data_IF_014628491520
#
_entry.id   IF_014628491520
#
_cell.length_a   1.000
_cell.length_b   1.000
_cell.length_c   1.000
_cell.angle_alpha   90.00
_cell.angle_beta   90.00
_cell.angle_gamma   90.00
#
_symmetry.space_group_name_H-M   'P 1'
#
loop_
_entity.id
_entity.type
_entity.pdbx_description
1 polymer ?
#
# COMPACT_ATOMS: atom_id res chain seq x y z
N UNK A 1 -12.08 9.43 12.62
CA UNK A 1 -11.64 7.55 13.02
C UNK A 1 -12.36 6.32 12.21
N UNK A 2 -12.21 6.30 10.90
CA UNK A 2 -13.14 5.27 10.52
C UNK A 2 -12.70 3.32 11.13
N UNK A 3 -13.54 3.23 12.28
CA UNK A 3 -13.52 1.74 13.00
C UNK A 3 -13.61 1.01 11.64
N UNK A 4 -12.77 0.21 10.86
CA UNK A 4 -13.22 -0.87 10.03
C UNK A 4 -13.06 -1.56 11.14
N UNK A 5 -14.85 -2.45 11.14
CA UNK A 5 -15.09 -3.42 12.43
C UNK A 5 -14.65 -4.93 11.54
N UNK A 6 -13.75 -4.88 11.59
CA UNK A 6 -13.40 -6.38 11.34
C UNK A 6 -14.32 -7.82 11.65
N UNK A 7 -15.16 -7.60 10.79
CA UNK A 7 -15.88 -9.13 10.49
C UNK A 7 -15.47 -10.42 10.54
N UNK A 8 -15.75 -11.01 11.98
CA UNK A 8 -14.90 -12.28 12.14
C UNK A 8 -15.52 -13.56 10.91
N UNK A 9 -14.52 -13.00 9.24
CA UNK A 9 -14.09 -13.86 8.21
C UNK A 9 -13.64 -14.97 8.74
N UNK A 10 -14.03 -16.04 8.90
CA UNK A 10 -13.93 -17.75 8.96
C UNK A 10 -12.23 -17.74 8.00
N UNK A 11 -11.30 -18.36 8.77
CA UNK A 11 -10.22 -18.39 8.44
C UNK A 11 -10.51 -19.55 7.19
N UNK A 12 -9.43 -18.57 6.03
CA UNK A 12 -10.04 -19.64 4.91
C UNK A 12 -9.10 -20.96 5.00
N UNK A 13 -9.32 -21.99 4.34
CA UNK A 13 -8.61 -23.63 4.67
C UNK A 13 -7.31 -23.72 3.71
N UNK A 14 -6.39 -23.20 5.01
CA UNK A 14 -5.10 -23.58 4.46
C UNK A 14 -4.46 -25.19 3.80
N UNK A 15 -4.97 -24.78 2.64
CA UNK A 15 -4.29 -26.00 1.38
C UNK A 15 -2.27 -26.20 1.99
N UNK A 16 -2.65 -27.61 2.35
CA UNK A 16 -0.76 -28.24 2.79
C UNK A 16 0.00 -27.56 1.95
N UNK A 17 0.40 -26.86 1.01
CA UNK A 17 1.88 -26.09 0.87
C UNK A 17 3.07 -26.50 1.90
N UNK A 18 3.42 -27.87 1.92
CA UNK A 18 4.53 -28.31 3.01
C UNK A 18 5.87 -27.93 2.62
N UNK A 19 6.31 -26.91 3.16
CA UNK A 19 7.57 -26.62 3.11
C UNK A 19 8.01 -25.80 1.93
N UNK A 20 7.32 -24.50 2.06
CA UNK A 20 7.61 -23.14 0.95
C UNK A 20 8.10 -22.38 1.64
N UNK A 21 9.59 -21.78 1.72
CA UNK A 21 10.46 -20.71 2.41
C UNK A 21 9.94 -19.62 1.76
N UNK A 22 9.19 -18.91 2.84
CA UNK A 22 8.51 -17.47 2.77
C UNK A 22 9.48 -16.32 3.36
N UNK A 23 10.47 -15.51 2.50
CA UNK A 23 10.53 -13.97 3.74
C UNK A 23 9.64 -13.51 3.52
N UNK A 24 9.60 -12.92 5.01
CA UNK A 24 8.08 -11.47 5.00
C UNK A 24 9.27 -10.22 4.83
N UNK A 25 8.79 -9.13 4.15
CA UNK A 25 9.51 -7.94 3.72
C UNK A 25 8.19 -7.06 4.82
N UNK A 26 9.11 -6.97 6.18
CA UNK A 26 8.40 -5.61 6.98
C UNK A 26 8.03 -4.29 6.55
N UNK A 27 7.31 -3.85 5.92
CA UNK A 27 7.33 -2.16 5.14
C UNK A 27 6.79 -1.88 6.10
N UNK A 28 6.06 -1.75 6.88
CA UNK A 28 4.76 -1.34 7.55
C UNK A 28 5.44 -0.14 8.40
N UNK A 29 5.79 -0.04 9.32
CA UNK A 29 7.09 1.01 10.04
C UNK A 29 7.17 2.09 9.27
N UNK A 30 7.76 1.67 8.30
CA UNK A 30 8.93 2.60 6.81
C UNK A 30 7.59 3.42 6.04
N UNK A 31 6.45 3.25 6.09
CA UNK A 31 6.01 3.45 5.16
C UNK A 31 4.78 4.05 6.15
N UNK A 32 4.17 4.15 7.37
CA UNK A 32 3.19 4.97 8.01
C UNK A 32 4.57 6.29 8.44
N UNK A 33 6.19 6.09 8.44
CA UNK A 33 6.78 7.60 8.09
C UNK A 33 6.32 8.46 6.99
N UNK A 34 5.89 7.81 5.85
CA UNK A 34 5.79 8.87 4.40
C UNK A 34 4.12 9.02 4.25
N UNK A 35 4.13 9.79 5.07
CA UNK A 35 2.66 10.56 4.91
C UNK A 35 2.42 11.22 3.61
N UNK A 36 3.38 11.83 3.04
CA UNK A 36 3.97 12.87 1.98
C UNK A 36 3.89 12.02 0.71
N UNK A 37 4.03 11.01 0.66
CA UNK A 37 4.15 10.00 -0.46
C UNK A 37 2.66 9.28 -1.03
N UNK A 38 1.32 9.93 -0.24
CA UNK A 38 0.60 9.90 -1.22
C UNK A 38 0.26 10.72 -2.38
N UNK A 39 -1.04 10.39 -3.36
CA UNK A 39 -1.61 11.29 -3.92
C UNK A 39 -2.07 12.22 -4.18
N UNK A 40 -2.83 12.15 -2.75
CA UNK A 40 -3.63 13.29 -2.36
C UNK A 40 -5.21 13.43 -3.18
N UNK A 41 -4.93 15.07 -3.92
CA UNK A 41 -5.48 14.84 -4.63
C UNK A 41 -5.48 15.33 -5.71
N UNK A 42 -4.44 14.83 -6.12
CA UNK A 42 -3.36 14.46 -7.62
C UNK A 42 -3.40 12.82 -8.07
N UNK A 43 -4.81 12.13 -7.94
CA UNK A 43 -5.47 11.03 -8.14
C UNK A 43 -6.27 11.56 -9.50
N UNK A 44 -6.75 10.28 -9.65
CA UNK A 44 -8.12 9.64 -10.64
C UNK A 44 -9.42 9.75 -10.12
N UNK A 45 -10.51 9.50 -10.71
CA UNK A 45 -11.34 9.28 -9.67
C UNK A 45 -12.38 7.92 -10.42
N UNK A 46 -13.07 7.30 -10.22
CA UNK A 46 -13.97 5.57 -10.26
C UNK A 46 -13.93 5.97 -11.93
N UNK A 47 -14.08 6.98 -12.29
CA UNK A 47 -14.04 6.94 -14.16
C UNK A 47 -12.85 7.10 -14.82
N UNK A 48 -11.66 7.08 -14.29
CA UNK A 48 -10.55 7.28 -14.39
C UNK A 48 -10.33 8.38 -15.38
N UNK A 49 -10.65 9.31 -14.47
CA UNK A 49 -10.11 10.54 -14.84
C UNK A 49 -9.68 11.85 -13.64
N UNK A 50 -8.69 12.38 -14.18
CA UNK A 50 -7.93 13.54 -13.11
C UNK A 50 -9.21 14.16 -12.21
N UNK A 51 -9.56 14.37 -10.99
CA UNK A 51 -10.26 15.10 -10.14
C UNK A 51 -10.59 16.82 -11.09
N UNK A 52 -12.05 17.15 -10.57
CA UNK A 52 -12.12 18.60 -10.78
C UNK A 52 -11.74 19.04 -10.02
N UNK A 53 -11.77 20.34 -10.42
CA UNK A 53 -11.33 21.40 -9.88
C UNK A 53 -12.17 21.92 -8.36
N UNK A 54 -13.20 21.54 -8.47
CA UNK A 54 -14.17 21.69 -7.45
C UNK A 54 -14.03 20.09 -6.32
N UNK A 55 -13.67 18.96 -7.03
CA UNK A 55 -13.07 17.68 -6.23
C UNK A 55 -11.99 18.23 -5.90
N UNK A 56 -11.08 18.78 -6.32
CA UNK A 56 -9.54 18.99 -5.53
C UNK A 56 -9.76 20.09 -4.30
N UNK A 57 -11.13 21.10 -4.12
CA UNK A 57 -11.00 21.36 -3.37
C UNK A 57 -11.70 20.74 -2.19
N UNK A 58 -11.81 19.57 -2.00
CA UNK A 58 -12.46 18.15 -0.88
C UNK A 58 -11.65 17.11 -0.56
N UNK A 59 -10.97 18.02 -0.20
CA UNK A 59 -9.66 16.47 0.06
C UNK A 59 -9.79 15.43 0.59
N UNK A 60 -10.42 16.03 2.02
CA UNK A 60 -11.10 14.95 3.15
C UNK A 60 -12.03 13.65 2.06
N UNK A 61 -12.97 14.19 1.50
CA UNK A 61 -13.79 13.22 0.76
C UNK A 61 -13.06 12.47 -0.40
N UNK A 62 -12.20 13.19 -1.09
CA UNK A 62 -11.55 12.67 -2.64
C UNK A 62 -9.79 12.70 -2.91
N UNK A 63 -9.55 12.75 -1.72
CA UNK A 63 -8.00 12.78 -1.32
C UNK A 63 -7.75 10.84 -1.17
N UNK A 64 -6.50 10.92 -2.13
CA UNK A 64 -6.27 9.00 -2.00
C UNK A 64 -4.83 8.89 -0.97
N UNK A 65 -5.97 8.59 0.10
CA UNK A 65 -4.27 8.12 0.93
C UNK A 65 -4.24 6.99 1.31
N UNK A 66 -4.60 5.65 0.19
CA UNK A 66 -3.88 4.99 0.40
C UNK A 66 -3.70 4.20 -0.91
N UNK A 67 -2.84 5.07 -2.24
CA UNK A 67 -2.31 4.59 -3.21
C UNK A 67 -0.67 5.45 -2.88
N UNK A 68 -0.08 5.46 -3.60
CA UNK A 68 1.34 5.98 -3.70
C UNK A 68 1.85 6.69 -5.24
N UNK A 69 2.24 7.69 -4.87
CA UNK A 69 2.77 8.53 -6.17
C UNK A 69 3.86 7.86 -6.67
N UNK A 70 4.23 7.75 -8.20
CA UNK A 70 5.30 7.18 -8.68
C UNK A 70 6.14 8.47 -9.23
N UNK A 71 7.49 8.47 -9.48
CA UNK A 71 8.33 7.72 -8.43
C UNK A 71 7.94 8.14 -6.82
N UNK A 72 8.39 7.10 -6.14
CA UNK A 72 8.23 7.52 -4.30
C UNK A 72 7.79 5.88 -3.52
N UNK A 73 7.19 5.92 -2.69
CA UNK A 73 7.74 5.13 -1.54
C UNK A 73 7.46 3.51 -2.06
N UNK A 74 6.55 2.58 -2.94
CA UNK A 74 7.22 1.86 -3.86
C UNK A 74 8.28 1.30 -3.90
N UNK A 75 9.57 2.33 -4.65
CA UNK A 75 10.50 2.32 -5.14
C UNK A 75 11.27 1.96 -3.91
N UNK A 76 11.07 2.13 -2.77
CA UNK A 76 11.74 2.21 -2.12
C UNK A 76 11.16 0.08 -1.54
N UNK A 77 10.56 0.12 -1.80
CA UNK A 77 10.11 -0.95 -1.19
C UNK A 77 10.95 -2.51 -2.34
N UNK A 78 10.85 -2.00 -3.70
CA UNK A 78 11.65 -2.33 -4.61
C UNK A 78 13.02 -2.60 -4.55
N UNK A 79 13.75 -1.92 -3.52
CA UNK A 79 14.83 -1.58 -3.38
C UNK A 79 15.27 -2.62 -1.94
N UNK A 80 14.38 -2.82 -0.86
CA UNK A 80 14.48 -3.89 -0.02
C UNK A 80 13.96 -4.99 -0.66
N UNK A 81 13.50 -5.36 -1.57
CA UNK A 81 12.88 -6.79 -2.42
C UNK A 81 14.22 -7.69 -2.70
N UNK A 82 14.69 -6.61 -3.89
CA UNK A 82 15.95 -7.02 -4.43
C UNK A 82 16.98 -7.10 -3.72
N UNK A 83 17.17 -6.50 -1.94
CA UNK A 83 18.26 -6.82 -1.45
C UNK A 83 17.77 -7.84 -0.87
N UNK A 84 16.76 -8.15 -0.46
CA UNK A 84 16.36 -10.01 0.11
C UNK A 84 16.76 -10.55 -0.78
N UNK A 85 16.50 -10.70 -2.34
CA UNK A 85 16.66 -11.24 -2.85
C UNK A 85 18.22 -11.60 -3.18
N UNK A 86 18.94 -10.66 -3.27
CA UNK A 86 20.41 -10.98 -3.37
C UNK A 86 21.57 -11.05 -2.35
N UNK A 87 20.73 -11.18 -0.98
CA UNK A 87 21.49 -11.51 0.20
C UNK A 87 21.87 -13.04 -0.04
N UNK A 88 22.62 -13.52 -0.02
CA UNK A 88 22.57 -15.15 0.07
C UNK A 88 22.20 -15.47 1.66
N UNK A 89 21.09 -16.39 1.82
CA UNK A 89 20.89 -17.03 3.27
C UNK A 89 22.41 -17.59 3.64
N UNK A 90 23.08 -17.23 4.38
CA UNK A 90 23.68 -18.02 5.81
C UNK A 90 23.17 -18.74 5.77
#
# INVERSE_FOLDING_TARGET
MVSKKFGNHSRAEHTDHENASHTYLNITHLSELRIDAHPSIYTINREGKPLSTEERQQPIKYGDCSHWCLPGLPDTWNVLLLASLRIPTL
#
